data_IF_532025693825
#
_entry.id   IF_532025693825
#
_cell.length_a   1.000
_cell.length_b   1.000
_cell.length_c   1.000
_cell.angle_alpha   90.00
_cell.angle_beta   90.00
_cell.angle_gamma   90.00
#
_symmetry.space_group_name_H-M   'P 1'
#
loop_
_entity.id
_entity.type
_entity.pdbx_description
1 polymer ?
#
# COMPACT_ATOMS: atom_id res chain seq x y z
N UNK A 1 13.28 -37.35 -5.83
CA UNK A 1 11.35 -37.01 -5.34
C UNK A 1 10.52 -36.15 -6.34
N UNK A 2 9.90 -36.24 -6.98
CA UNK A 2 9.13 -35.02 -7.83
C UNK A 2 8.33 -34.08 -6.60
N UNK A 3 8.56 -32.82 -6.98
CA UNK A 3 8.41 -31.68 -6.05
C UNK A 3 6.35 -31.51 -6.61
N UNK A 4 5.96 -31.57 -5.37
CA UNK A 4 4.60 -31.89 -5.20
C UNK A 4 3.78 -30.10 -4.89
N UNK A 5 3.53 -29.84 -6.13
CA UNK A 5 3.27 -28.43 -6.50
C UNK A 5 2.01 -28.30 -5.54
N UNK A 6 1.57 -26.94 -5.28
CA UNK A 6 0.56 -26.58 -4.70
C UNK A 6 -0.54 -26.50 -5.36
N UNK A 7 -1.55 -26.27 -4.99
CA UNK A 7 -2.72 -26.25 -5.89
C UNK A 7 -2.77 -24.92 -6.80
N UNK A 8 -2.98 -24.05 -5.75
CA UNK A 8 -2.52 -22.64 -6.52
C UNK A 8 -1.25 -21.97 -7.22
N UNK A 9 -0.17 -23.45 -7.46
CA UNK A 9 1.20 -23.03 -8.36
C UNK A 9 0.84 -22.20 -9.25
N UNK A 10 -0.56 -22.69 -10.07
CA UNK A 10 -0.88 -21.86 -11.30
C UNK A 10 -0.74 -20.34 -11.48
N UNK A 11 -1.23 -19.97 -10.29
CA UNK A 11 -1.69 -18.48 -10.01
C UNK A 11 0.00 -17.67 -9.66
N UNK A 12 0.66 -18.65 -8.99
CA UNK A 12 2.05 -17.41 -8.81
C UNK A 12 3.12 -17.99 -10.03
N UNK A 13 2.69 -18.76 -10.97
CA UNK A 13 3.50 -19.41 -11.94
C UNK A 13 2.88 -17.92 -13.17
N UNK A 14 4.06 -18.12 -14.27
CA UNK A 14 4.02 -17.39 -15.81
C UNK A 14 2.69 -19.02 -16.20
N UNK A 15 1.96 -18.63 -17.62
CA UNK A 15 2.19 -17.40 -17.99
C UNK A 15 0.80 -16.21 -16.95
N UNK A 16 0.18 -17.01 -16.20
CA UNK A 16 -0.96 -16.47 -15.42
C UNK A 16 -0.36 -15.22 -14.74
N UNK A 17 0.30 -15.60 -13.77
CA UNK A 17 0.98 -14.00 -13.07
C UNK A 17 1.47 -13.21 -13.40
N UNK A 18 2.32 -12.78 -14.85
CA UNK A 18 2.85 -11.90 -15.60
C UNK A 18 1.34 -11.54 -16.32
N UNK A 19 0.71 -12.35 -16.97
CA UNK A 19 -0.28 -11.76 -17.46
C UNK A 19 -1.21 -10.84 -16.89
N UNK A 20 -1.64 -11.24 -15.46
CA UNK A 20 -2.61 -10.93 -14.58
C UNK A 20 -1.62 -9.19 -14.40
N UNK A 21 -0.48 -9.37 -13.84
CA UNK A 21 -0.16 -7.74 -13.69
C UNK A 21 0.14 -7.19 -14.81
N UNK A 22 0.05 -7.41 -15.82
CA UNK A 22 0.17 -6.67 -16.74
C UNK A 22 -0.98 -5.79 -17.55
N UNK A 23 -2.14 -6.83 -17.60
CA UNK A 23 -3.23 -6.20 -17.21
C UNK A 23 -4.25 -5.66 -16.65
N UNK A 24 -3.95 -5.68 -15.33
CA UNK A 24 -4.29 -4.84 -14.44
C UNK A 24 -3.49 -3.46 -14.07
N UNK A 25 -2.20 -3.83 -14.20
CA UNK A 25 -1.51 -2.75 -14.77
C UNK A 25 -1.74 -1.41 -15.40
N UNK A 26 -2.21 -2.35 -16.58
CA UNK A 26 -2.71 -1.61 -17.83
C UNK A 26 -4.13 -0.50 -17.62
N UNK A 27 -4.90 -1.33 -17.14
CA UNK A 27 -6.21 -0.71 -17.27
C UNK A 27 -5.91 0.04 -16.08
N UNK A 28 -5.35 -0.04 -14.62
CA UNK A 28 -5.49 0.93 -13.88
C UNK A 28 -4.57 1.97 -14.44
N UNK A 29 -3.58 2.64 -15.15
CA UNK A 29 -2.90 3.27 -15.81
C UNK A 29 -3.89 4.21 -17.01
N UNK A 30 -4.73 3.37 -17.46
CA UNK A 30 -5.68 3.92 -18.70
C UNK A 30 -6.66 4.42 -18.25
N UNK A 31 -7.13 4.04 -16.74
CA UNK A 31 -8.09 4.43 -15.59
C UNK A 31 -7.62 5.88 -15.25
N UNK A 32 -6.37 5.98 -14.75
CA UNK A 32 -6.16 6.78 -14.01
C UNK A 32 -5.50 8.07 -15.05
N UNK A 33 -5.52 7.92 -15.98
CA UNK A 33 -5.04 8.93 -16.68
C UNK A 33 -6.58 9.70 -17.59
N UNK A 34 -7.06 8.54 -17.61
CA UNK A 34 -8.80 9.31 -17.97
C UNK A 34 -9.05 9.92 -16.66
N UNK A 35 -9.14 9.88 -15.48
CA UNK A 35 -9.02 10.50 -14.42
C UNK A 35 -8.78 11.79 -14.66
N UNK A 36 -7.47 11.57 -15.06
CA UNK A 36 -6.50 13.07 -14.77
C UNK A 36 -7.77 14.05 -16.17
N UNK A 37 -7.44 13.36 -17.31
CA UNK A 37 -8.13 14.12 -18.62
C UNK A 37 -9.59 14.57 -17.87
N UNK A 38 -10.38 13.50 -17.21
CA UNK A 38 -11.07 14.51 -16.77
C UNK A 38 -11.31 15.51 -15.59
N UNK A 39 -10.52 15.92 -14.77
CA UNK A 39 -9.55 16.39 -14.29
C UNK A 39 -10.00 17.91 -14.57
N UNK A 40 -8.91 17.59 -15.99
CA UNK A 40 -8.67 18.88 -16.60
C UNK A 40 -9.77 19.42 -17.73
N UNK A 41 -10.25 18.58 -18.22
CA UNK A 41 -11.45 18.93 -19.23
C UNK A 41 -12.47 19.11 -18.32
N UNK A 42 -13.03 19.13 -17.38
CA UNK A 42 -14.30 19.30 -16.69
C UNK A 42 -13.98 20.85 -15.83
N UNK A 43 -14.43 21.67 -16.57
CA UNK A 43 -15.13 23.03 -16.43
C UNK A 43 -15.35 23.10 -15.14
N UNK A 44 -16.08 21.88 -14.47
CA UNK A 44 -16.76 22.50 -13.04
C UNK A 44 -15.97 23.29 -11.81
N UNK A 45 -16.47 24.45 -11.70
CA UNK A 45 -16.32 25.05 -10.48
C UNK A 45 -16.51 24.65 -8.99
N UNK A 46 -17.38 23.68 -9.39
CA UNK A 46 -18.14 22.96 -7.89
C UNK A 46 -17.43 21.62 -7.39
N UNK A 47 -16.01 21.36 -8.20
CA UNK A 47 -14.93 20.50 -7.48
C UNK A 47 -14.43 21.16 -6.76
N UNK A 48 -13.91 22.29 -6.76
CA UNK A 48 -12.72 23.16 -6.52
C UNK A 48 -11.41 22.80 -6.00
N UNK A 49 -11.05 22.70 -4.51
CA UNK A 49 -9.25 22.35 -4.25
C UNK A 49 -9.64 20.95 -4.51
N UNK A 50 -10.74 20.59 -4.07
CA UNK A 50 -10.83 18.76 -4.37
C UNK A 50 -10.22 18.07 -5.28
N UNK A 51 -9.97 18.89 -6.54
CA UNK A 51 -9.20 18.31 -7.90
C UNK A 51 -7.70 17.70 -7.46
N UNK A 52 -7.38 18.57 -6.77
CA UNK A 52 -5.39 18.35 -6.77
C UNK A 52 -5.44 16.90 -5.87
N UNK A 53 -6.43 17.04 -4.65
CA UNK A 53 -6.09 15.85 -4.35
C UNK A 53 -6.49 14.10 -5.07
N UNK A 54 -7.49 14.41 -5.83
CA UNK A 54 -7.97 13.41 -6.81
C UNK A 54 -6.72 13.40 -8.23
N UNK A 55 -5.73 14.43 -8.22
CA UNK A 55 -4.67 14.36 -9.12
C UNK A 55 -3.57 13.79 -8.28
N UNK A 56 -3.39 13.94 -7.27
CA UNK A 56 -2.48 13.05 -6.24
C UNK A 56 -2.54 11.73 -5.91
N UNK A 57 -4.06 11.73 -6.13
CA UNK A 57 -4.24 10.37 -6.06
C UNK A 57 -4.21 9.17 -7.32
N UNK A 58 -4.38 9.77 -8.44
CA UNK A 58 -4.29 9.53 -9.72
C UNK A 58 -2.90 9.20 -9.93
N UNK A 59 -2.11 9.46 -9.70
CA UNK A 59 -0.60 10.04 -9.92
C UNK A 59 0.06 9.11 -9.19
N UNK A 60 0.07 8.68 -8.07
CA UNK A 60 0.45 7.81 -6.75
C UNK A 60 -0.16 6.52 -6.97
N UNK A 61 -1.37 6.34 -7.73
CA UNK A 61 -1.97 5.31 -8.09
C UNK A 61 -1.17 4.43 -9.76
N UNK A 62 -1.16 5.08 -10.68
CA UNK A 62 -0.36 5.18 -11.81
C UNK A 62 1.05 4.11 -11.18
N UNK A 63 2.05 5.43 -10.01
CA UNK A 63 3.07 5.22 -9.65
C UNK A 63 2.94 3.65 -8.93
N UNK A 64 1.83 3.28 -8.33
CA UNK A 64 1.89 2.14 -7.64
C UNK A 64 1.48 0.95 -8.79
N UNK A 65 0.69 1.44 -9.54
CA UNK A 65 0.66 -0.05 -11.48
C UNK A 65 1.80 -0.03 -12.01
N UNK A 66 2.76 0.80 -12.24
CA UNK A 66 4.12 0.51 -12.68
C UNK A 66 4.93 -0.21 -11.99
N UNK A 67 4.95 -0.25 -10.76
CA UNK A 67 5.58 -1.10 -9.81
C UNK A 67 4.85 -2.26 -9.42
N UNK A 68 3.92 -2.49 -9.85
CA UNK A 68 3.40 -4.05 -9.92
C UNK A 68 3.68 -4.57 -10.86
N UNK A 69 3.73 -3.97 -12.20
CA UNK A 69 4.53 -4.28 -13.75
C UNK A 69 6.06 -4.52 -13.42
N UNK A 70 6.78 -3.70 -12.67
CA UNK A 70 8.45 -3.45 -12.71
C UNK A 70 8.62 -4.41 -11.70
N UNK A 71 7.97 -4.76 -10.69
CA UNK A 71 8.47 -5.50 -9.17
C UNK A 71 8.14 -6.85 -9.65
N UNK A 72 6.81 -6.95 -9.95
CA UNK A 72 6.02 -8.39 -10.41
C UNK A 72 6.43 -9.31 -8.75
N UNK A 73 5.90 -8.29 -7.99
CA UNK A 73 5.66 -8.50 -6.21
C UNK A 73 5.66 -10.06 -5.83
N UNK A 74 6.54 -10.73 -5.36
CA UNK A 74 6.41 -12.17 -4.39
C UNK A 74 6.16 -11.87 -3.09
N UNK A 75 5.14 -12.23 -2.50
CA UNK A 75 5.39 -12.49 -1.28
C UNK A 75 4.94 -13.97 -0.78
N UNK A 76 5.96 -14.60 -0.29
CA UNK A 76 6.11 -15.63 0.56
C UNK A 76 5.87 -15.75 2.37
N UNK A 77 5.13 -16.25 2.57
CA UNK A 77 5.06 -16.38 4.43
C UNK A 77 5.27 -17.45 4.48
N UNK A 78 6.49 -17.58 5.82
CA UNK A 78 7.08 -18.65 6.20
C UNK A 78 6.90 -18.48 7.89
N UNK A 79 7.36 -19.23 8.61
CA UNK A 79 7.37 -19.26 10.10
C UNK A 79 7.73 -18.62 10.71
N UNK A 80 8.62 -17.66 9.90
CA UNK A 80 9.62 -16.32 10.46
C UNK A 80 9.40 -15.36 9.94
N UNK A 81 8.51 -15.31 8.83
CA UNK A 81 8.18 -14.00 8.63
C UNK A 81 7.45 -14.14 6.66
N UNK A 82 7.53 -13.24 6.70
CA UNK A 82 7.32 -12.30 5.05
C UNK A 82 8.66 -12.16 4.73
N UNK A 83 8.69 -12.79 3.49
CA UNK A 83 10.11 -12.82 2.41
C UNK A 83 9.15 -11.86 1.59
N UNK A 84 9.57 -10.74 0.57
CA UNK A 84 9.62 -10.26 -0.67
C UNK A 84 10.49 -10.13 -1.76
N UNK A 85 10.28 -10.17 -2.85
CA UNK A 85 11.22 -10.41 -3.54
C UNK A 85 10.61 -10.22 -5.09
N UNK A 86 11.38 -9.35 -5.67
CA UNK A 86 10.67 -8.97 -7.59
C UNK A 86 10.82 -10.18 -8.40
N UNK A 87 10.13 -10.54 -8.78
CA UNK A 87 10.44 -11.71 -9.50
C UNK A 87 10.64 -10.75 -11.61
N UNK A 88 12.32 -11.12 -10.97
CA UNK A 88 12.81 -10.13 -12.64
C UNK A 88 13.57 -11.05 -13.14
N UNK A 89 13.59 -12.58 -12.81
CA UNK A 89 14.63 -13.38 -13.69
C UNK A 89 16.00 -13.14 -13.58
N UNK A 90 16.78 -11.97 -12.52
CA UNK A 90 18.06 -11.59 -12.88
C UNK A 90 17.96 -10.53 -13.70
N UNK A 91 17.26 -10.03 -14.25
CA UNK A 91 17.45 -8.15 -14.57
C UNK A 91 17.53 -7.39 -13.83
N UNK A 92 17.05 -7.73 -12.09
CA UNK A 92 17.91 -6.21 -11.43
C UNK A 92 18.95 -6.80 -10.12
N UNK A 93 19.25 -7.96 -11.00
CA UNK A 93 20.37 -8.60 -10.28
C UNK A 93 21.74 -7.65 -10.33
N UNK A 94 22.18 -7.39 -8.74
CA UNK A 94 22.87 -6.11 -8.79
C UNK A 94 23.95 -6.47 -7.86
N UNK A 95 25.70 -6.47 -7.30
CA UNK A 95 26.23 -6.46 -6.23
C UNK A 95 25.27 -6.07 -5.05
N UNK A 96 25.37 -7.31 -4.00
CA UNK A 96 24.69 -7.11 -2.92
C UNK A 96 22.98 -7.69 -2.99
N UNK A 97 22.47 -7.10 -4.27
CA UNK A 97 20.92 -7.29 -4.65
C UNK A 97 20.60 -6.09 -4.16
N UNK A 98 21.03 -5.17 -4.15
CA UNK A 98 20.74 -3.42 -3.93
C UNK A 98 19.72 -2.95 -5.06
N UNK A 99 19.47 -3.14 -6.23
CA UNK A 99 18.79 -2.51 -7.00
C UNK A 99 17.46 -2.84 -6.55
N UNK A 100 17.29 -4.54 -6.57
CA UNK A 100 16.16 -5.39 -6.49
C UNK A 100 15.36 -5.29 -5.10
N UNK A 101 16.34 -4.93 -4.03
CA UNK A 101 15.96 -4.89 -2.81
C UNK A 101 15.20 -3.22 -2.51
N UNK A 102 15.85 -2.08 -3.41
CA UNK A 102 15.48 -0.98 -3.25
C UNK A 102 14.02 -0.67 -4.04
N UNK A 103 13.54 -1.86 -5.35
CA UNK A 103 12.56 -1.73 -5.86
C UNK A 103 11.39 -2.09 -5.07
N UNK A 104 11.71 -3.31 -4.51
CA UNK A 104 10.73 -4.08 -3.77
C UNK A 104 10.72 -2.73 -2.30
N UNK A 105 11.45 -2.34 -1.82
CA UNK A 105 10.93 -1.14 -0.81
C UNK A 105 10.26 -0.12 -1.22
N UNK A 106 10.59 0.43 -2.47
CA UNK A 106 9.59 1.54 -3.60
C UNK A 106 8.23 1.15 -3.76
N UNK A 107 8.01 -0.49 -3.89
CA UNK A 107 6.62 -0.77 -4.29
C UNK A 107 6.01 -1.40 -3.35
N UNK A 108 6.36 -1.45 -1.74
CA UNK A 108 5.98 -1.60 -0.73
C UNK A 108 5.66 0.10 -0.27
N UNK A 109 6.52 0.73 -0.18
CA UNK A 109 6.10 1.97 0.08
C UNK A 109 4.91 2.73 -0.72
N UNK A 110 4.97 2.59 -2.10
CA UNK A 110 3.41 3.02 -3.04
C UNK A 110 2.60 2.66 -2.12
N UNK A 111 2.63 1.23 -2.28
CA UNK A 111 1.23 -0.22 -1.86
C UNK A 111 0.69 0.67 -0.64
N UNK A 112 1.62 0.82 0.56
CA UNK A 112 0.99 1.21 1.57
C UNK A 112 0.76 3.09 2.00
N UNK A 113 1.19 4.04 0.92
CA UNK A 113 0.88 5.03 1.01
C UNK A 113 -0.58 5.36 0.72
N UNK A 114 -1.30 4.15 -0.48
CA UNK A 114 -2.56 4.70 -0.95
C UNK A 114 -3.43 4.91 0.10
N UNK A 115 -3.76 3.88 1.33
CA UNK A 115 -4.85 4.06 2.14
C UNK A 115 -4.54 5.22 3.20
N UNK A 116 -2.83 5.95 3.36
CA UNK A 116 -2.82 7.42 3.56
C UNK A 116 -3.41 8.65 2.60
N UNK A 117 -3.55 8.45 1.79
CA UNK A 117 -3.59 9.20 0.69
C UNK A 117 -5.62 8.96 0.42
N UNK A 118 -6.25 8.03 0.82
CA UNK A 118 -7.31 7.71 0.68
C UNK A 118 -7.96 8.42 2.20
N UNK A 119 -7.21 8.73 3.05
CA UNK A 119 -7.68 8.72 4.46
C UNK A 119 -7.80 10.50 4.59
N UNK A 120 -6.93 10.92 3.60
CA UNK A 120 -6.91 12.62 2.89
C UNK A 120 -8.56 12.94 2.34
N UNK A 121 -8.89 12.31 1.71
CA UNK A 121 -9.99 11.85 1.36
C UNK A 121 -11.61 12.28 2.21
N UNK A 122 -11.39 11.55 3.08
CA UNK A 122 -11.88 11.35 3.89
C UNK A 122 -12.18 12.25 4.90
N UNK A 123 -10.85 12.70 5.18
CA UNK A 123 -10.80 14.11 6.07
C UNK A 123 -11.21 15.30 5.22
N UNK A 124 -10.87 15.89 4.21
CA UNK A 124 -11.18 16.55 3.12
C UNK A 124 -12.59 16.83 3.23
N UNK A 125 -13.26 15.66 3.12
CA UNK A 125 -14.37 15.56 2.50
C UNK A 125 -15.47 15.86 3.75
N UNK A 126 -15.53 15.21 5.06
CA UNK A 126 -15.77 15.09 6.00
C UNK A 126 -15.44 16.63 7.40
N UNK A 127 -14.56 17.82 6.69
CA UNK A 127 -14.42 19.08 6.23
C UNK A 127 -15.73 19.56 6.13
N UNK A 128 -15.45 19.80 4.92
CA UNK A 128 -16.73 19.86 3.51
C UNK A 128 -18.14 19.67 3.90
N UNK A 129 -18.49 19.25 4.82
CA UNK A 129 -19.77 19.09 5.15
C UNK A 129 -20.16 19.40 6.33
N UNK A 130 -18.70 18.91 7.94
CA UNK A 130 -18.67 19.76 8.97
C UNK A 130 -18.57 20.98 9.23
N UNK A 131 -18.35 21.74 8.02
CA UNK A 131 -17.80 23.25 8.08
C UNK A 131 -18.40 24.28 9.51
N UNK A 132 -19.06 23.69 9.93
CA UNK A 132 -19.50 24.42 11.46
C UNK A 132 -18.82 24.35 12.60
N UNK A 133 -17.68 23.97 12.20
CA UNK A 133 -15.98 23.91 13.18
C UNK A 133 -14.94 24.56 13.16
N UNK A 134 -14.93 25.60 13.77
CA UNK A 134 -14.15 26.80 13.20
C UNK A 134 -12.57 26.35 13.41
N UNK A 135 -11.72 25.47 13.74
CA UNK A 135 -10.30 24.88 14.01
C UNK A 135 -9.77 24.68 12.78
N UNK A 136 -10.73 24.07 11.83
CA UNK A 136 -9.83 23.54 10.67
C UNK A 136 -10.34 24.55 9.63
N UNK A 137 -11.35 25.39 9.41
CA UNK A 137 -12.14 25.97 8.50
C UNK A 137 -11.14 27.24 7.51
N UNK A 138 -10.52 28.28 8.33
CA UNK A 138 -9.75 29.07 8.33
C UNK A 138 -8.48 28.79 7.37
N UNK A 139 -7.75 27.75 7.36
CA UNK A 139 -6.49 27.18 6.71
C UNK A 139 -6.46 27.61 5.30
N UNK A 140 -5.74 28.45 4.31
CA UNK A 140 -5.45 28.42 3.33
C UNK A 140 -4.80 27.40 2.72
N UNK A 141 -5.72 26.50 1.34
CA UNK A 141 -5.22 25.09 0.96
C UNK A 141 -3.69 25.22 0.44
N UNK A 142 -2.71 25.78 0.80
CA UNK A 142 -1.40 25.55 0.57
C UNK A 142 -1.13 24.79 2.08
N UNK A 143 -1.20 25.33 3.15
CA UNK A 143 -1.20 25.03 4.62
C UNK A 143 -1.66 23.63 4.49
N UNK A 144 -2.96 23.68 3.98
CA UNK A 144 -2.89 21.59 3.91
C UNK A 144 -2.44 21.16 3.25
N UNK A 145 -2.12 21.33 2.04
CA UNK A 145 -1.04 20.92 1.06
C UNK A 145 0.38 20.11 1.99
N UNK A 146 0.83 21.07 2.68
CA UNK A 146 2.24 21.63 3.40
C UNK A 146 1.51 20.38 4.79
N UNK A 147 0.90 20.47 4.90
CA UNK A 147 0.42 19.31 6.02
C UNK A 147 0.23 18.34 5.64
N UNK A 148 -0.56 17.65 4.40
CA UNK A 148 -0.81 16.57 4.46
C UNK A 148 0.57 16.13 3.55
N UNK A 149 1.56 16.35 2.66
CA UNK A 149 2.62 16.22 2.57
C UNK A 149 3.65 15.52 3.58
N UNK A 150 3.61 16.37 4.55
CA UNK A 150 4.37 16.39 5.45
C UNK A 150 4.41 15.09 6.42
N UNK A 151 2.83 15.04 6.62
CA UNK A 151 2.50 14.10 7.21
C UNK A 151 2.26 12.60 6.32
N UNK A 152 2.52 12.55 4.95
CA UNK A 152 2.91 11.59 4.57
C UNK A 152 4.17 11.04 4.52
N UNK A 153 5.58 11.89 4.26
CA UNK A 153 6.85 12.08 4.64
C UNK A 153 6.96 10.99 5.63
N UNK A 154 6.17 11.44 7.02
CA UNK A 154 6.53 11.57 8.11
C UNK A 154 5.97 10.14 8.37
N UNK A 155 4.73 9.35 8.17
CA UNK A 155 4.22 8.25 8.08
C UNK A 155 5.20 6.95 6.93
N UNK A 156 5.38 7.51 6.09
CA UNK A 156 5.73 6.78 4.82
C UNK A 156 7.52 6.45 5.62
N UNK A 157 8.00 7.59 5.72
CA UNK A 157 9.57 7.70 6.46
C UNK A 157 9.31 6.24 7.54
N UNK A 158 8.40 6.32 8.83
CA UNK A 158 8.27 5.43 9.94
C UNK A 158 8.09 4.17 9.38
N UNK A 159 7.41 4.14 8.51
CA UNK A 159 7.08 2.69 8.10
C UNK A 159 8.01 2.17 7.65
N UNK A 160 8.81 2.79 6.84
CA UNK A 160 10.37 2.31 5.89
C UNK A 160 11.12 2.03 6.88
N UNK A 161 11.31 3.50 7.98
CA UNK A 161 12.23 3.09 8.98
C UNK A 161 12.25 1.73 10.03
N UNK A 162 11.08 1.86 10.31
CA UNK A 162 10.97 0.60 10.94
C UNK A 162 11.07 -0.63 10.57
N UNK A 163 10.86 -0.54 9.37
CA UNK A 163 10.77 -2.10 8.43
C UNK A 163 12.31 -2.27 7.85
N UNK A 164 12.77 -1.35 7.64
CA UNK A 164 14.31 -1.55 7.65
C UNK A 164 15.34 -1.48 8.11
N UNK A 165 15.08 -1.14 9.54
CA UNK A 165 15.96 -1.05 10.65
C UNK A 165 15.96 -2.45 11.52
N UNK A 166 14.73 -3.15 11.08
CA UNK A 166 14.55 -4.78 11.60
C UNK A 166 14.89 -5.89 10.52
N UNK A 167 15.41 -5.44 9.37
CA UNK A 167 15.50 -5.96 8.38
C UNK A 167 17.05 -7.03 8.69
N UNK A 168 16.71 -7.98 8.86
CA UNK A 168 18.29 -8.97 9.49
C UNK A 168 18.35 -9.43 7.96
N UNK A 169 19.08 -9.40 6.93
CA UNK A 169 19.53 -9.67 5.55
C UNK A 169 20.15 -10.87 5.92
N UNK A 170 21.63 -10.83 6.73
CA UNK A 170 22.46 -11.57 7.01
C UNK A 170 21.60 -13.01 7.43
N UNK A 171 20.71 -13.10 8.24
CA UNK A 171 20.23 -14.12 9.19
C UNK A 171 19.13 -14.69 8.35
N UNK A 172 18.42 -13.54 7.79
CA UNK A 172 17.68 -14.12 6.82
C UNK A 172 18.15 -14.97 5.43
N UNK A 173 19.08 -14.97 5.10
CA UNK A 173 19.61 -15.66 4.25
C UNK A 173 20.27 -17.00 4.39
N UNK A 174 20.66 -17.02 6.03
CA UNK A 174 21.24 -18.18 6.65
C UNK A 174 19.70 -19.15 6.76
N UNK A 175 18.63 -18.41 7.15
CA UNK A 175 17.51 -19.28 7.31
C UNK A 175 16.56 -19.47 6.27
N UNK A 176 17.16 -19.20 5.14
CA UNK A 176 16.22 -19.26 4.12
C UNK A 176 15.41 -20.41 4.10
N UNK A 177 14.00 -20.73 3.77
CA UNK A 177 13.75 -21.70 3.69
C UNK A 177 13.67 -22.48 2.13
N UNK A 178 13.89 -23.92 2.04
CA UNK A 178 14.31 -24.13 0.34
C UNK A 178 12.79 -23.54 -0.70
N UNK A 179 11.43 -24.03 0.22
CA UNK A 179 10.19 -23.74 -0.62
C UNK A 179 10.69 -22.55 -1.17
N UNK A 180 11.75 -21.19 -1.58
CA UNK A 180 11.92 -20.53 -1.91
C UNK A 180 12.47 -20.99 -3.21
N UNK A 181 13.39 -21.68 -2.86
CA UNK A 181 14.05 -22.37 -4.55
C UNK A 181 13.02 -23.21 -4.74
N UNK A 182 12.27 -24.06 -4.32
CA UNK A 182 11.45 -24.96 -5.01
C UNK A 182 10.19 -24.39 -5.66
N UNK A 183 9.79 -23.35 -5.06
CA UNK A 183 8.32 -22.71 -5.98
C UNK A 183 9.15 -21.66 -6.66
N UNK A 184 10.27 -20.93 -6.27
CA UNK A 184 9.81 -19.50 -7.17
C UNK A 184 11.56 -19.81 -7.78
N UNK A 185 12.39 -20.29 -7.77
CA UNK A 185 13.69 -20.54 -8.29
C UNK A 185 14.39 -19.77 -7.34
N UNK A 186 14.17 -19.08 -6.50
CA UNK A 186 15.19 -17.81 -5.93
C UNK A 186 16.22 -18.99 -5.08
N UNK A 187 17.52 -18.86 -5.27
CA UNK A 187 17.87 -18.92 -3.67
C UNK A 187 18.64 -17.57 -3.50
N UNK A 188 18.08 -17.25 -2.18
CA UNK A 188 18.24 -15.67 -1.50
C UNK A 188 19.35 -15.84 -0.58
N UNK A 189 19.77 -17.04 -0.81
CA UNK A 189 21.37 -17.55 0.14
C UNK A 189 22.46 -16.30 -0.75
N UNK A 190 22.37 -16.38 -2.17
CA UNK A 190 23.14 -16.03 -2.69
C UNK A 190 22.72 -14.32 -2.45
N UNK A 191 24.28 -13.38 -2.08
CA UNK A 191 24.52 -12.37 -2.12
C UNK A 191 23.26 -11.33 -2.87
N UNK A 192 23.99 -11.89 -4.60
CA UNK A 192 22.64 -10.41 -4.98
C UNK A 192 21.93 -10.48 -5.46
N UNK A 193 20.84 -12.02 -5.14
CA UNK A 193 19.91 -11.68 -4.84
C UNK A 193 19.40 -10.49 -4.02
N UNK A 194 18.39 -9.73 -4.46
CA UNK A 194 17.94 -9.07 -3.45
C UNK A 194 16.35 -9.13 -2.53
N UNK A 195 16.29 -9.24 -1.38
CA UNK A 195 14.98 -8.95 -1.20
C UNK A 195 14.64 -8.08 -0.07
N UNK A 196 13.66 -8.03 0.56
CA UNK A 196 12.92 -8.12 1.77
C UNK A 196 11.93 -8.96 2.74
N UNK A 197 12.76 -8.74 3.98
CA UNK A 197 12.46 -10.08 4.97
C UNK A 197 11.98 -9.39 6.11
N UNK A 198 10.20 -9.27 6.40
CA UNK A 198 9.64 -8.76 7.85
C UNK A 198 9.71 -9.89 8.97
N UNK A 199 10.81 -10.09 9.88
CA UNK A 199 11.21 -11.08 10.09
C UNK A 199 10.62 -11.14 11.96
N UNK A 200 9.36 -11.94 11.97
CA UNK A 200 8.86 -11.62 13.78
C UNK A 200 9.22 -12.59 14.96
N UNK A 201 10.17 -14.07 14.60
CA UNK A 201 10.83 -14.44 14.90
C UNK A 201 12.28 -15.07 14.57
N UNK A 202 13.06 -15.32 15.57
CA UNK A 202 14.33 -15.85 14.78
C UNK A 202 14.78 -17.16 15.67
N UNK A 203 15.45 -18.08 14.52
CA UNK A 203 16.10 -19.47 15.23
C UNK A 203 17.73 -19.18 15.75
N UNK A 204 17.38 -19.44 17.33
CA UNK A 204 17.83 -19.40 18.00
C UNK A 204 19.52 -20.58 17.77
N UNK A 205 20.56 -20.30 17.00
CA UNK A 205 21.55 -21.31 16.81
C UNK A 205 21.68 -22.23 17.90
N UNK A 206 21.97 -21.85 19.22
CA UNK A 206 21.99 -22.22 20.62
C UNK A 206 20.68 -23.66 20.87
N UNK A 207 20.08 -23.08 21.13
CA UNK A 207 18.78 -23.69 20.96
C UNK A 207 18.38 -24.66 20.32
N UNK A 208 18.27 -24.28 19.34
CA UNK A 208 17.44 -24.58 17.80
C UNK A 208 16.22 -24.50 17.71
N UNK A 209 15.67 -23.24 18.73
CA UNK A 209 14.36 -23.25 18.32
C UNK A 209 13.99 -21.75 18.33
N UNK A 210 13.11 -21.47 17.86
CA UNK A 210 12.16 -20.15 16.99
C UNK A 210 12.16 -19.03 17.75
N UNK A 211 12.61 -18.22 18.45
CA UNK A 211 11.91 -17.32 19.14
C UNK A 211 11.66 -16.15 18.78
N UNK A 212 10.89 -14.99 19.59
CA UNK A 212 10.46 -13.94 19.11
C UNK A 212 11.97 -12.82 19.40
N UNK A 213 11.93 -12.17 18.56
CA UNK A 213 12.94 -11.29 17.82
C UNK A 213 12.42 -9.62 18.62
N UNK A 214 12.77 -9.30 19.81
CA UNK A 214 12.23 -7.86 20.49
C UNK A 214 12.11 -6.89 19.48
N UNK A 215 13.09 -6.22 18.45
CA UNK A 215 13.32 -4.98 17.69
C UNK A 215 11.89 -5.24 16.50
N UNK A 216 12.28 -6.49 16.12
CA UNK A 216 10.83 -6.64 15.07
C UNK A 216 9.89 -6.92 15.78
N UNK A 217 9.45 -7.22 17.05
CA UNK A 217 7.92 -6.61 17.78
C UNK A 217 7.84 -5.46 17.62
N UNK A 218 8.91 -4.43 17.97
CA UNK A 218 8.41 -3.29 18.06
C UNK A 218 8.30 -2.44 16.46
N UNK A 219 8.64 -2.96 15.56
CA UNK A 219 8.59 -2.20 14.17
C UNK A 219 6.99 -3.08 13.72
N UNK A 220 7.12 -3.99 13.89
CA UNK A 220 5.45 -4.80 13.64
C UNK A 220 3.94 -3.42 14.69
N UNK A 221 4.72 -3.47 15.48
CA UNK A 221 3.93 -2.71 16.76
C UNK A 221 3.32 -1.20 15.79
N UNK A 222 5.01 -0.60 15.84
CA UNK A 222 4.62 0.74 14.87
C UNK A 222 3.78 0.67 13.56
N UNK A 223 4.65 -0.14 12.49
CA UNK A 223 3.37 -0.88 11.58
C UNK A 223 2.23 -0.38 11.87
N UNK A 224 1.00 -1.31 12.51
CA UNK A 224 0.17 -1.68 13.07
C UNK A 224 -0.55 -0.92 13.68
N UNK A 225 0.37 -0.04 14.43
CA UNK A 225 -0.37 1.46 15.11
C UNK A 225 -0.69 2.68 13.70
N UNK A 226 0.23 2.71 13.02
CA UNK A 226 0.13 2.91 12.07
C UNK A 226 -1.42 2.91 11.05
N UNK A 227 -1.14 2.10 10.46
CA UNK A 227 -2.50 0.93 9.68
C UNK A 227 -3.84 1.24 10.80
N UNK A 228 -3.56 1.02 11.88
CA UNK A 228 -4.49 0.91 12.73
C UNK A 228 -5.23 2.48 12.68
N UNK A 229 -4.49 3.56 12.73
CA UNK A 229 -4.42 5.04 12.93
C UNK A 229 -4.99 5.46 11.73
N UNK A 230 -4.82 5.28 10.48
CA UNK A 230 -5.26 5.19 9.34
C UNK A 230 -6.37 4.54 9.60
N UNK A 231 -6.67 3.82 9.29
CA UNK A 231 -8.67 3.35 9.71
C UNK A 231 -9.48 3.85 10.34
N UNK A 232 -8.70 4.39 11.69
CA UNK A 232 -9.79 5.43 12.78
C UNK A 232 -9.90 6.20 12.35
N UNK A 233 -9.28 7.14 11.39
CA UNK A 233 -9.51 8.13 10.84
C UNK A 233 -10.11 8.09 9.44
N UNK A 234 -10.00 7.43 9.03
CA UNK A 234 -11.19 6.81 7.65
C UNK A 234 -12.73 6.13 8.54
N UNK A 235 -12.66 5.81 9.43
CA UNK A 235 -13.82 5.33 10.19
C UNK A 235 -14.54 6.40 11.12
N UNK A 236 -13.65 7.24 11.50
CA UNK A 236 -14.59 8.48 12.43
C UNK A 236 -15.07 9.81 11.17
N UNK A 237 -14.03 9.75 9.87
CA UNK A 237 -14.60 10.85 9.08
C UNK A 237 -15.55 10.10 8.35
N UNK A 238 -15.42 8.39 8.03
CA UNK A 238 -16.75 7.99 7.47
C UNK A 238 -18.06 7.74 8.18
N UNK A 239 -18.01 8.13 9.38
CA UNK A 239 -19.17 8.51 10.31
C UNK A 239 -19.80 9.75 10.63
N UNK A 240 -19.01 10.54 10.56
CA UNK A 240 -18.60 12.28 10.54
C UNK A 240 -20.11 12.64 9.17
N UNK A 241 -19.62 11.70 7.84
CA UNK A 241 -20.05 12.27 6.49
C UNK A 241 -21.59 11.68 6.42
N UNK A 242 -21.74 10.07 6.87
CA UNK A 242 -22.61 9.43 6.73
C UNK A 242 -24.13 10.61 7.91
N UNK A 243 -23.84 10.79 9.20
CA UNK A 243 -24.09 11.84 9.84
C UNK A 243 -24.73 12.87 8.97
N UNK A 244 -23.75 14.17 8.10
CA UNK A 244 -24.16 15.01 7.83
C UNK A 244 -24.91 14.58 6.28
N UNK A 245 -25.05 13.93 5.65
CA UNK A 245 -25.56 12.90 4.35
C UNK A 245 -27.28 13.59 5.07
N UNK A 246 -27.22 12.71 6.11
CA UNK A 246 -28.90 12.48 6.46
C UNK A 246 -29.15 13.62 7.27
N UNK A 247 -28.79 14.92 7.57
CA UNK A 247 -29.13 16.01 8.22
C UNK A 247 -29.82 16.59 7.22
N UNK A 248 -31.48 16.96 7.73
CA UNK A 248 -32.35 17.98 7.27
C UNK A 248 -31.91 19.27 6.72
N UNK A 249 -30.78 19.83 6.65
CA UNK A 249 -30.71 20.74 6.40
C UNK A 249 -30.13 20.82 4.57
N UNK A 250 -29.71 19.63 4.39
CA UNK A 250 -29.17 19.69 3.07
C UNK A 250 -30.01 19.63 1.52
N UNK A 251 -30.18 20.52 0.50
CA UNK A 251 -30.95 20.70 -0.60
C UNK A 251 -30.70 18.98 -0.94
N UNK A 252 -31.99 18.73 -1.58
CA UNK A 252 -32.25 17.21 -2.66
C UNK A 252 -31.00 16.69 -3.62
N UNK A 253 -30.48 17.60 -4.10
CA UNK A 253 -29.94 17.18 -6.04
C UNK A 253 -28.58 17.21 -4.64
N UNK A 254 -27.62 17.93 -3.83
CA UNK A 254 -26.70 18.06 -3.27
C UNK A 254 -26.26 16.90 -2.36
N UNK A 255 -27.53 16.42 -1.76
CA UNK A 255 -27.56 15.82 -0.94
C UNK A 255 -27.40 13.80 -1.73
N UNK A 256 -27.66 13.68 -2.75
CA UNK A 256 -27.86 13.03 -3.61
C UNK A 256 -26.17 12.80 -4.40
N UNK A 257 -25.54 13.49 -4.67
CA UNK A 257 -24.13 14.41 -5.00
C UNK A 257 -23.46 13.77 -3.97
N UNK A 258 -23.60 14.14 -2.75
CA UNK A 258 -22.91 13.49 -1.66
C UNK A 258 -22.62 12.48 -1.26
N UNK A 259 -23.80 11.49 -1.49
CA UNK A 259 -23.64 10.37 -0.99
C UNK A 259 -23.24 9.63 -2.21
N UNK A 260 -23.43 9.74 -3.75
CA UNK A 260 -22.84 8.98 -4.34
C UNK A 260 -20.92 9.32 -4.80
N UNK A 261 -21.16 10.83 -4.29
CA UNK A 261 -19.29 10.32 -4.44
C UNK A 261 -18.73 10.00 -2.97
N UNK A 262 -19.57 9.82 -2.07
CA UNK A 262 -19.71 8.85 -0.52
C UNK A 262 -19.11 7.50 -0.38
N UNK A 263 -19.98 6.81 -1.55
CA UNK A 263 -20.32 5.60 -1.87
C UNK A 263 -19.14 5.42 -2.86
N UNK A 264 -18.59 6.20 -3.45
CA UNK A 264 -17.56 5.88 -4.75
C UNK A 264 -15.85 5.67 -3.68
N UNK A 265 -16.00 6.55 -3.11
CA UNK A 265 -14.57 6.41 -2.02
C UNK A 265 -14.86 5.68 -0.96
N UNK A 266 -16.38 5.33 -0.69
CA UNK A 266 -16.11 3.34 0.31
C UNK A 266 -15.48 2.30 -0.28
N UNK A 267 -16.26 2.49 -1.83
CA UNK A 267 -15.72 1.44 -2.86
C UNK A 267 -14.26 0.87 -2.81
N UNK A 268 -13.82 2.52 -3.89
CA UNK A 268 -12.30 2.77 -3.80
C UNK A 268 -11.28 2.49 -2.51
N UNK A 269 -11.72 2.51 -1.48
CA UNK A 269 -11.30 1.54 -0.10
C UNK A 269 -11.61 0.89 0.54
N UNK A 270 -12.87 -0.11 0.06
CA UNK A 270 -13.18 -1.27 0.28
C UNK A 270 -12.22 -2.21 -0.77
N UNK A 271 -12.03 -2.22 -1.88
CA UNK A 271 -11.56 -2.99 -2.95
C UNK A 271 -10.08 -3.01 -2.66
N UNK A 272 -9.15 -1.83 -2.36
CA UNK A 272 -7.65 -2.53 -2.50
C UNK A 272 -7.70 -3.15 -0.83
N UNK A 273 -8.41 -3.05 0.34
CA UNK A 273 -8.17 -3.88 1.79
C UNK A 273 -8.88 -5.66 1.25
N UNK A 274 -9.94 -5.61 0.39
CA UNK A 274 -10.64 -7.12 -0.08
C UNK A 274 -9.18 -7.84 -0.70
N UNK A 275 -8.98 -6.82 -1.38
CA UNK A 275 -7.74 -7.60 -2.69
C UNK A 275 -5.78 -7.62 -1.89
N UNK A 276 -6.31 -6.95 -1.16
CA UNK A 276 -4.27 -6.83 -0.03
C UNK A 276 -4.47 -7.66 1.24
N UNK A 277 -5.53 -8.23 1.72
CA UNK A 277 -5.53 -8.54 2.96
C UNK A 277 -6.39 -10.12 3.04
N UNK A 278 -7.03 -10.35 1.38
CA UNK A 278 -7.52 -11.38 1.74
C UNK A 278 -7.05 -12.85 0.82
N UNK A 279 -6.20 -12.54 -0.18
CA UNK A 279 -5.02 -13.34 -0.14
C UNK A 279 -3.73 -14.05 0.31
N UNK A 280 -3.62 -13.17 1.29
CA UNK A 280 -2.48 -13.40 2.20
C UNK A 280 -2.69 -14.30 2.96
#
# INVERSE_FOLDING_TARGET
>A
NATILPPYFRLISDPFHSIFFGVTSTFSIAANCLLIYAIFAASCKDIGHYRYLLLCFALCDIITAIMHFVALPIIHMTSSGYYFFPRNDGIFRTEGGKLATAITFIYVATYYQIFLILSYHFIYRARKLASDRPILANWHPFHWFLLGASVNIAYIGLFMRASYSNMAPDYSRLTAPRSLIDLYGINVCDRDVGFFHITWKRLNFTTGTMEWYKPTIVAMAVSMMLIAGTAAVISVSSIVIARRIKSPGMAPKTRKMQRLLFNTLLIQTGVPCLFGYVPL
#
